data_IF_475829082005
#
_entry.id   IF_475829082005
#
_cell.length_a   1.000
_cell.length_b   1.000
_cell.length_c   1.000
_cell.angle_alpha   90.00
_cell.angle_beta   90.00
_cell.angle_gamma   90.00
#
_symmetry.space_group_name_H-M   'P 1'
#
loop_
_entity.id
_entity.type
_entity.pdbx_description
1 polymer ?
#
# COMPACT_ATOMS: atom_id res chain seq x y z
N UNK A 1 -13.52 11.57 -25.14
CA UNK A 1 -12.15 11.26 -25.21
C UNK A 1 -12.09 11.50 -23.87
N UNK A 2 -12.41 10.70 -22.53
CA UNK A 2 -11.53 11.24 -21.29
C UNK A 2 -10.37 10.88 -21.30
N UNK A 3 -9.53 12.06 -21.02
CA UNK A 3 -8.19 12.16 -20.60
C UNK A 3 -8.11 11.29 -19.11
N UNK A 4 -7.32 9.91 -18.94
CA UNK A 4 -6.80 9.52 -17.99
C UNK A 4 -5.83 10.54 -17.27
N UNK A 5 -5.65 11.36 -16.57
CA UNK A 5 -4.85 12.57 -15.74
C UNK A 5 -3.97 11.50 -15.10
N UNK A 6 -3.36 10.55 -15.82
CA UNK A 6 -1.95 10.35 -14.47
C UNK A 6 -0.96 10.85 -14.04
N UNK A 7 -1.43 11.72 -13.52
CA UNK A 7 -0.29 12.59 -11.91
C UNK A 7 0.73 11.69 -11.52
N UNK A 8 1.59 11.49 -12.33
CA UNK A 8 2.69 11.07 -11.26
C UNK A 8 3.50 12.13 -10.82
N UNK A 9 3.07 11.97 -9.05
CA UNK A 9 3.77 12.93 -8.53
C UNK A 9 5.19 12.33 -8.02
N UNK A 10 6.04 12.96 -8.53
CA UNK A 10 7.33 12.91 -8.44
C UNK A 10 7.20 14.19 -7.06
N UNK A 11 8.37 13.10 -6.05
CA UNK A 11 8.61 14.01 -4.94
C UNK A 11 9.58 13.40 -4.22
N UNK A 12 11.10 13.48 -4.85
CA UNK A 12 12.20 13.74 -4.19
C UNK A 12 12.35 13.50 -2.50
N UNK A 13 13.22 12.57 -2.33
CA UNK A 13 13.58 12.15 -0.90
C UNK A 13 13.72 13.16 0.16
N UNK A 14 13.05 13.10 1.14
CA UNK A 14 13.63 12.85 2.33
C UNK A 14 12.72 13.03 3.86
N UNK A 15 12.68 11.81 4.27
CA UNK A 15 11.02 11.97 5.11
C UNK A 15 10.06 11.94 4.97
N UNK A 16 9.73 11.16 3.34
CA UNK A 16 8.58 11.44 2.39
C UNK A 16 6.92 10.84 3.36
N UNK A 17 6.33 12.00 3.90
CA UNK A 17 4.86 11.95 4.60
C UNK A 17 4.30 10.79 3.22
N UNK A 18 3.86 9.31 3.91
CA UNK A 18 3.06 8.72 2.67
C UNK A 18 2.05 9.34 2.82
N UNK A 19 1.76 9.53 1.51
CA UNK A 19 0.43 10.46 1.36
C UNK A 19 -0.41 9.10 0.02
N UNK A 20 -2.12 9.47 -0.06
CA UNK A 20 -2.55 8.72 -1.10
C UNK A 20 -2.36 8.29 -2.51
N UNK A 21 -1.84 7.30 -3.07
CA UNK A 21 -1.36 7.68 -4.32
C UNK A 21 0.24 7.34 -4.27
N UNK A 22 0.78 7.45 -3.31
CA UNK A 22 2.14 6.62 -3.14
C UNK A 22 2.43 5.47 -3.47
N UNK A 23 3.93 5.03 -3.85
CA UNK A 23 4.28 3.63 -4.00
C UNK A 23 4.75 3.08 -2.90
N UNK A 24 4.51 1.94 -2.28
CA UNK A 24 5.25 1.40 -1.23
C UNK A 24 5.48 -0.01 -1.61
N UNK A 25 6.82 -0.29 -1.48
CA UNK A 25 7.38 -1.46 -0.90
C UNK A 25 7.12 -2.68 0.75
N UNK A 26 7.02 -3.84 0.12
CA UNK A 26 6.60 -4.75 1.20
C UNK A 26 7.95 -4.70 2.47
N UNK A 27 8.14 -4.46 2.99
CA UNK A 27 9.21 -5.07 3.68
C UNK A 27 9.36 -6.50 4.46
N UNK A 28 8.25 -6.37 5.22
CA UNK A 28 7.81 -8.03 5.75
C UNK A 28 6.56 -8.18 5.35
N UNK A 29 6.17 -9.67 5.43
CA UNK A 29 5.26 -10.24 5.23
C UNK A 29 3.91 -10.14 6.50
N UNK A 30 3.10 -9.55 6.38
CA UNK A 30 1.98 -9.72 7.51
C UNK A 30 1.78 -10.60 7.81
N UNK A 31 1.64 -11.07 9.17
CA UNK A 31 1.06 -12.89 9.53
C UNK A 31 -0.22 -12.54 9.18
N UNK A 32 -1.43 -11.69 9.36
CA UNK A 32 -2.44 -11.42 8.98
C UNK A 32 -2.97 -10.03 8.25
N UNK A 33 -4.32 -10.45 7.64
CA UNK A 33 -4.13 -9.04 6.89
C UNK A 33 -5.81 -9.10 6.70
N UNK A 34 -6.18 -7.53 6.78
CA UNK A 34 -7.75 -7.56 6.69
C UNK A 34 -7.93 -7.14 5.60
N UNK A 35 -9.13 -7.53 4.83
CA UNK A 35 -9.91 -7.89 3.18
C UNK A 35 -10.43 -6.87 3.15
N UNK A 36 -10.30 -5.96 2.36
CA UNK A 36 -11.08 -4.73 2.35
C UNK A 36 -12.45 -4.59 1.80
N UNK A 37 -13.20 -6.32 1.70
CA UNK A 37 -14.25 -6.28 1.10
C UNK A 37 -15.68 -6.38 1.74
N UNK A 38 -16.62 -5.78 1.71
CA UNK A 38 -18.50 -6.10 2.38
C UNK A 38 -17.97 -6.48 3.86
N UNK A 39 -17.67 -7.53 4.15
CA UNK A 39 -17.31 -8.21 5.06
C UNK A 39 -15.62 -8.11 5.28
N UNK A 40 -15.58 -7.33 6.55
CA UNK A 40 -13.89 -7.48 6.81
C UNK A 40 -13.47 -8.45 7.75
N UNK A 41 -13.04 -9.71 6.78
CA UNK A 41 -12.37 -11.15 7.66
C UNK A 41 -11.13 -10.52 8.01
N UNK A 42 -10.12 -11.16 8.93
CA UNK A 42 -8.46 -10.92 9.51
C UNK A 42 -8.43 -12.63 8.73
N UNK A 43 -7.89 -12.66 7.82
CA UNK A 43 -7.24 -14.01 6.88
C UNK A 43 -5.95 -14.42 7.44
N UNK A 44 -5.42 -15.40 7.45
CA UNK A 44 -3.98 -15.61 7.66
C UNK A 44 -3.20 -15.26 5.97
N UNK A 45 -2.33 -14.59 5.95
CA UNK A 45 -1.52 -14.35 4.91
C UNK A 45 -0.80 -15.58 4.18
N UNK A 46 -2.04 -16.28 3.53
CA UNK A 46 -1.29 -17.85 2.81
C UNK A 46 -0.31 -17.26 1.49
N UNK A 47 0.02 -15.91 1.37
CA UNK A 47 1.42 -15.82 0.20
C UNK A 47 0.49 -14.55 -0.24
N UNK A 48 -0.79 -13.89 0.31
CA UNK A 48 -1.16 -12.74 -0.45
C UNK A 48 -0.58 -11.61 -1.13
N UNK A 49 -0.19 -11.19 0.32
CA UNK A 49 1.38 -10.51 0.56
C UNK A 49 2.91 -10.70 0.83
N UNK A 50 4.03 -10.40 -0.09
CA UNK A 50 5.47 -10.96 0.23
C UNK A 50 5.88 -9.95 0.52
N UNK A 51 7.01 -9.97 0.91
CA UNK A 51 8.34 -9.32 1.12
C UNK A 51 8.47 -8.73 0.00
N UNK A 52 9.04 -7.88 -1.23
CA UNK A 52 9.33 -7.09 -2.31
C UNK A 52 7.97 -7.17 -3.24
N UNK A 53 6.94 -7.23 -2.47
CA UNK A 53 5.53 -6.89 -3.30
C UNK A 53 5.75 -4.96 -3.47
N UNK A 54 5.02 -4.63 -4.36
CA UNK A 54 5.01 -3.17 -4.52
C UNK A 54 3.37 -2.85 -4.46
N UNK A 55 3.21 -2.01 -3.61
CA UNK A 55 1.55 -1.85 -4.29
C UNK A 55 1.27 -0.09 -3.68
N UNK A 56 0.00 0.41 -3.96
CA UNK A 56 -0.04 1.54 -3.47
C UNK A 56 -1.28 2.11 -3.03
N UNK A 57 -1.13 3.07 -1.67
CA UNK A 57 -1.60 3.59 -1.28
C UNK A 57 -3.18 4.14 -1.82
N UNK A 58 -4.21 3.47 -1.08
CA UNK A 58 -5.42 4.01 -1.62
C UNK A 58 -6.26 5.18 -0.60
N UNK A 59 -5.78 4.34 0.71
CA UNK A 59 -6.27 5.65 1.43
C UNK A 59 -5.54 5.63 2.72
N UNK A 60 -5.60 6.52 4.10
CA UNK A 60 -5.30 6.46 5.45
C UNK A 60 -6.05 6.20 6.25
N UNK A 61 -6.00 5.13 6.81
CA UNK A 61 -7.27 4.90 7.95
C UNK A 61 -6.26 5.44 9.55
N UNK A 62 -7.13 5.62 10.45
CA UNK A 62 -6.86 5.77 11.47
C UNK A 62 -5.95 4.62 12.62
N UNK A 63 -5.12 4.89 13.59
CA UNK A 63 -3.73 3.97 14.33
C UNK A 63 -3.00 3.50 12.60
N UNK A 64 -2.52 4.25 12.31
CA UNK A 64 -1.70 4.02 11.10
C UNK A 64 -1.91 3.00 10.44
N UNK A 65 -3.14 2.63 10.18
CA UNK A 65 -3.50 1.46 9.07
C UNK A 65 -3.87 2.10 8.30
N UNK A 66 -3.16 1.17 6.54
CA UNK A 66 -3.73 2.03 5.45
C UNK A 66 -4.28 1.05 4.04
N UNK A 67 -4.66 1.59 3.41
CA UNK A 67 -5.52 0.58 2.47
C UNK A 67 -4.65 0.21 1.42
N UNK A 68 -3.93 -0.40 0.87
CA UNK A 68 -3.02 -0.62 0.02
C UNK A 68 -3.55 -1.31 -1.44
N UNK A 69 -3.64 -0.86 -2.45
CA UNK A 69 -4.00 -1.61 -3.65
C UNK A 69 -2.75 -2.48 -4.26
N UNK A 70 -2.71 -4.22 -4.30
CA UNK A 70 -2.03 -4.62 -4.79
C UNK A 70 -2.70 -5.11 -5.83
N UNK A 71 -1.75 -6.23 -6.81
CA UNK A 71 -2.57 -6.47 -7.88
C UNK A 71 -4.04 -7.83 -7.68
N UNK A 72 -3.58 -8.20 -6.48
CA UNK A 72 -4.77 -9.39 -5.77
C UNK A 72 -5.67 -8.73 -5.36
N UNK A 73 -5.95 -7.33 -5.15
CA UNK A 73 -7.15 -6.68 -4.71
C UNK A 73 -6.86 -5.65 -3.51
N UNK A 74 -7.31 -4.96 -2.69
CA UNK A 74 -7.33 -3.87 -1.49
C UNK A 74 -7.24 -4.75 -0.09
N UNK A 75 -5.96 -4.26 0.35
CA UNK A 75 -6.01 -4.80 1.50
C UNK A 75 -5.46 -3.91 2.88
N UNK A 76 -5.84 -4.02 4.03
CA UNK A 76 -5.65 -2.93 5.09
C UNK A 76 -4.20 -3.61 5.84
N UNK A 77 -3.28 -2.21 6.08
CA UNK A 77 -1.73 -2.96 6.05
C UNK A 77 -0.96 -2.16 7.14
N UNK A 78 -0.75 -2.31 8.06
CA UNK A 78 -0.27 -1.46 8.83
C UNK A 78 1.35 -1.09 8.55
N UNK A 79 1.07 0.69 9.15
CA UNK A 79 2.58 1.08 8.05
C UNK A 79 3.85 0.77 8.86
N UNK A 80 4.45 -0.12 9.52
CA UNK A 80 5.22 -1.01 9.98
C UNK A 80 6.08 -2.15 9.21
N UNK A 81 5.06 -2.40 8.27
CA UNK A 81 5.33 -3.30 7.33
C UNK A 81 5.53 -2.80 5.92
N UNK A 82 5.64 -1.69 5.40
CA UNK A 82 5.87 -1.50 4.24
C UNK A 82 6.80 -0.10 4.52
N UNK A 83 7.73 0.77 3.03
CA UNK A 83 8.30 1.45 3.01
C UNK A 83 7.91 1.89 2.22
N UNK A 84 7.76 4.10 1.80
CA UNK A 84 7.74 4.39 0.28
C UNK A 84 9.07 3.55 -0.89
N UNK A 85 8.49 3.47 -1.76
CA UNK A 85 9.31 3.50 -2.96
C UNK A 85 9.85 4.27 -3.27
N UNK A 86 11.70 4.69 -2.93
CA UNK A 86 12.04 5.39 -3.61
C UNK A 86 12.37 4.86 -4.57
N UNK A 87 11.86 5.53 -5.99
CA UNK A 87 12.33 5.19 -7.41
C UNK A 87 14.14 6.28 -7.19
N UNK A 88 14.62 6.41 -7.03
CA UNK A 88 16.09 7.28 -7.69
C UNK A 88 16.08 6.84 -9.11
N UNK A 89 15.87 7.36 -9.80
CA UNK A 89 16.44 7.23 -11.19
C UNK A 89 17.51 7.71 -11.75
#
# INVERSE_FOLDING_TARGET
>A
MFAIKCEASESSSSNSKLEIGSAIIFVDAPQTIKTATSIPCLRVNTGFVKPGDVGRIVARKPKDVWAVRLTMGTYLIDGKHFKPLDIDE
#
